data_IF_885325387305
#
_entry.id   IF_885325387305
#
_cell.length_a   1.000
_cell.length_b   1.000
_cell.length_c   1.000
_cell.angle_alpha   90.00
_cell.angle_beta   90.00
_cell.angle_gamma   90.00
#
_symmetry.space_group_name_H-M   'P 1'
#
loop_
_entity.id
_entity.type
_entity.pdbx_description
1 polymer ?
#
# COMPACT_ATOMS: atom_id res chain seq x y z
N UNK A 1 -29.63 51.35 -4.35
CA UNK A 1 -29.57 50.76 -3.82
C UNK A 1 -29.48 48.78 -4.08
N UNK A 2 -28.68 48.51 -4.60
CA UNK A 2 -28.31 46.99 -5.16
C UNK A 2 -26.67 46.30 -4.84
N UNK A 3 -25.98 47.05 -4.35
CA UNK A 3 -24.61 46.45 -4.15
C UNK A 3 -24.51 45.53 -2.83
N UNK A 4 -25.73 45.65 -1.75
CA UNK A 4 -25.21 45.08 -0.65
C UNK A 4 -25.64 43.41 -0.35
N UNK A 5 -26.47 43.14 -1.56
CA UNK A 5 -26.97 41.44 -1.36
C UNK A 5 -26.34 40.78 -2.17
N UNK A 6 -25.37 41.18 -3.37
CA UNK A 6 -24.72 40.61 -3.84
C UNK A 6 -22.98 40.23 -3.44
N UNK A 7 -22.79 41.74 -2.34
CA UNK A 7 -21.56 40.98 -1.56
C UNK A 7 -22.16 40.21 -0.68
N UNK A 8 -23.34 40.00 0.45
CA UNK A 8 -23.65 38.86 1.15
C UNK A 8 -23.34 38.21 0.67
N UNK A 9 -24.30 37.71 -0.81
CA UNK A 9 -24.18 35.93 -1.26
C UNK A 9 -22.66 35.91 -1.72
N UNK A 10 -21.92 36.41 -1.99
CA UNK A 10 -20.66 36.12 -2.38
C UNK A 10 -19.68 35.73 -0.84
N UNK A 11 -19.79 36.40 -0.15
CA UNK A 11 -19.29 35.93 1.38
C UNK A 11 -20.11 34.67 1.98
N UNK A 12 -21.34 34.44 1.50
CA UNK A 12 -21.51 33.33 1.54
C UNK A 12 -21.45 32.10 1.61
N UNK A 13 -20.64 31.95 -0.21
CA UNK A 13 -20.61 31.03 -1.23
C UNK A 13 -18.88 30.56 -0.28
N UNK A 14 -18.43 31.76 -0.20
CA UNK A 14 -16.47 31.64 0.37
C UNK A 14 -16.89 31.17 1.43
N UNK A 15 -17.69 31.31 2.42
CA UNK A 15 -17.96 30.66 3.94
C UNK A 15 -17.86 28.91 3.67
N UNK A 16 -19.12 28.88 2.81
CA UNK A 16 -19.50 27.54 2.55
C UNK A 16 -18.09 26.57 2.14
N UNK A 17 -17.24 27.04 1.26
CA UNK A 17 -15.88 26.69 0.59
C UNK A 17 -15.30 26.52 1.55
N UNK A 18 -15.39 27.56 2.52
CA UNK A 18 -13.76 27.71 3.52
C UNK A 18 -14.25 25.95 4.51
N UNK A 19 -15.58 25.83 4.73
CA UNK A 19 -15.67 24.29 5.88
C UNK A 19 -14.05 23.37 5.03
N UNK A 20 -13.47 23.69 6.03
CA UNK A 20 -12.50 22.23 5.93
C UNK A 20 -13.69 20.91 5.82
N UNK A 21 -13.52 19.80 4.96
CA UNK A 21 -13.84 18.31 5.24
C UNK A 21 -13.26 18.05 6.51
N UNK A 22 -13.14 18.19 7.35
CA UNK A 22 -12.14 17.44 8.86
C UNK A 22 -12.56 15.69 8.45
N UNK A 23 -11.78 15.68 7.54
CA UNK A 23 -11.67 13.65 7.61
C UNK A 23 -11.44 13.66 9.04
N UNK A 24 -11.86 13.31 10.12
CA UNK A 24 -11.64 13.16 11.18
C UNK A 24 -11.31 11.33 11.18
N UNK A 25 -10.11 10.87 10.87
CA UNK A 25 -9.67 9.55 11.15
C UNK A 25 -9.98 9.27 12.85
N UNK A 26 -11.13 8.62 13.04
CA UNK A 26 -11.15 8.37 14.35
C UNK A 26 -9.86 7.05 13.90
N UNK A 27 -8.74 7.07 14.51
CA UNK A 27 -8.64 4.91 14.48
C UNK A 27 -8.95 5.05 16.17
N UNK A 28 -10.44 4.26 16.01
CA UNK A 28 -10.50 3.54 16.87
C UNK A 28 -10.20 2.43 16.34
N UNK A 29 -9.55 2.05 17.75
CA UNK A 29 -9.05 0.30 18.07
C UNK A 29 -10.43 -0.03 18.33
N UNK A 30 -11.29 -0.43 17.71
CA UNK A 30 -12.55 -1.17 17.71
C UNK A 30 -12.03 -2.50 18.33
N UNK A 31 -12.33 -2.89 19.34
CA UNK A 31 -12.04 -4.21 19.76
C UNK A 31 -12.71 -5.27 19.07
N UNK A 32 -14.00 -4.83 18.11
CA UNK A 32 -14.26 -5.90 17.34
C UNK A 32 -14.46 -5.28 15.55
N UNK A 33 -13.94 -5.98 14.92
CA UNK A 33 -14.17 -6.34 13.87
C UNK A 33 -12.88 -6.34 12.25
N UNK A 34 -12.78 -7.74 11.99
CA UNK A 34 -12.15 -8.31 10.72
C UNK A 34 -10.67 -7.79 11.03
N UNK A 35 -9.71 -9.02 11.43
CA UNK A 35 -8.19 -8.07 11.26
C UNK A 35 -7.65 -7.87 10.25
N UNK A 36 -7.43 -6.86 9.38
CA UNK A 36 -6.99 -6.46 8.80
C UNK A 36 -5.45 -7.04 8.60
N UNK A 37 -5.11 -7.54 7.74
CA UNK A 37 -3.84 -8.03 7.32
C UNK A 37 -3.19 -7.06 7.11
N UNK A 38 -1.99 -6.43 7.71
CA UNK A 38 -1.26 -5.36 7.54
C UNK A 38 0.51 -5.95 7.71
N UNK A 39 0.76 -6.12 6.47
CA UNK A 39 2.08 -7.28 6.44
C UNK A 39 3.63 -6.53 5.65
N UNK A 40 4.09 -7.00 6.36
CA UNK A 40 5.67 -6.08 5.69
C UNK A 40 6.44 -7.20 5.18
N UNK A 41 6.51 -7.73 3.79
CA UNK A 41 6.68 -8.29 3.33
C UNK A 41 8.43 -8.73 3.43
N UNK A 42 8.54 -10.12 3.60
CA UNK A 42 10.02 -10.36 3.95
C UNK A 42 10.93 -9.60 5.28
N UNK A 43 10.10 -8.81 5.84
CA UNK A 43 10.50 -8.36 7.38
C UNK A 43 10.77 -9.49 8.60
N UNK A 44 11.71 -9.53 9.13
CA UNK A 44 12.12 -10.36 10.63
C UNK A 44 11.04 -9.83 11.74
N UNK A 45 11.04 -9.38 11.50
CA UNK A 45 9.92 -8.31 12.66
C UNK A 45 8.82 -7.77 12.64
N UNK A 46 8.17 -7.75 13.42
CA UNK A 46 7.13 -6.41 13.34
C UNK A 46 7.81 -4.66 13.68
N UNK A 47 6.84 -3.93 13.17
CA UNK A 47 7.41 -2.49 12.92
C UNK A 47 6.11 -1.65 12.83
N UNK A 48 6.55 -0.22 13.71
CA UNK A 48 5.21 1.05 12.58
C UNK A 48 5.64 1.77 12.09
N UNK A 49 5.15 2.25 10.93
CA UNK A 49 5.47 3.03 10.03
C UNK A 49 5.42 4.37 10.35
N UNK A 50 5.46 5.51 9.95
CA UNK A 50 5.49 7.12 9.77
C UNK A 50 4.06 7.47 10.42
N UNK A 51 3.03 6.62 9.79
CA UNK A 51 1.55 7.38 10.13
C UNK A 51 1.38 5.95 11.32
N UNK A 52 1.71 5.59 12.12
CA UNK A 52 2.04 4.83 12.94
C UNK A 52 0.89 3.35 12.65
N UNK A 53 0.75 2.78 11.90
CA UNK A 53 0.38 1.54 11.67
C UNK A 53 1.11 0.47 11.98
N UNK A 54 0.87 -0.58 12.65
CA UNK A 54 2.08 -1.81 13.03
C UNK A 54 1.97 -2.89 11.84
N UNK A 55 2.93 -3.07 11.18
CA UNK A 55 3.08 -4.01 10.07
C UNK A 55 3.52 -5.36 10.93
N UNK A 56 2.94 -6.16 10.11
CA UNK A 56 3.30 -7.52 10.87
C UNK A 56 4.28 -8.25 9.76
N UNK A 57 5.40 -9.35 10.41
CA UNK A 57 5.76 -10.38 9.48
C UNK A 57 4.74 -11.09 8.50
N UNK A 58 5.20 -11.91 7.18
CA UNK A 58 4.36 -12.06 6.30
C UNK A 58 4.88 -13.82 6.21
N UNK A 59 5.60 -14.11 6.69
CA UNK A 59 6.17 -15.47 6.70
C UNK A 59 4.79 -16.54 7.21
N UNK A 60 4.19 -16.02 7.94
CA UNK A 60 2.93 -16.91 8.73
C UNK A 60 2.13 -17.33 7.29
N UNK A 61 1.92 -16.60 6.59
CA UNK A 61 0.49 -16.11 5.51
C UNK A 61 1.15 -17.23 4.62
N UNK A 62 2.32 -17.40 4.01
CA UNK A 62 3.18 -17.92 2.71
C UNK A 62 2.31 -19.78 3.02
N UNK A 63 2.23 -20.01 1.57
CA UNK A 63 1.74 -21.59 1.99
C UNK A 63 3.60 -22.18 1.30
N UNK A 64 4.23 -21.61 0.78
CA UNK A 64 5.61 -22.56 -0.04
C UNK A 64 6.52 -21.24 0.31
N UNK A 65 7.24 -21.28 1.72
CA UNK A 65 8.55 -20.24 1.47
C UNK A 65 9.88 -20.48 1.25
N UNK A 66 9.60 -21.93 0.86
CA UNK A 66 10.96 -22.64 0.42
C UNK A 66 11.41 -21.76 -1.29
N UNK A 67 10.81 -21.10 -1.66
CA UNK A 67 10.96 -20.47 -2.85
C UNK A 67 10.77 -19.33 -2.86
N UNK A 68 10.97 -18.05 -1.59
CA UNK A 68 11.25 -17.08 -1.96
C UNK A 68 12.40 -16.99 -0.87
N UNK A 69 12.57 -15.57 -1.81
CA UNK A 69 14.10 -14.73 -0.96
C UNK A 69 13.26 -13.70 -0.42
N UNK A 70 14.20 -13.33 1.20
CA UNK A 70 13.83 -12.21 1.79
C UNK A 70 14.72 -11.40 1.70
N UNK A 71 14.84 -10.22 1.48
CA UNK A 71 15.94 -9.32 1.48
C UNK A 71 15.67 -7.86 1.66
N UNK A 72 16.66 -6.91 2.12
CA UNK A 72 16.49 -5.61 2.20
C UNK A 72 17.21 -5.00 0.96
N UNK A 73 16.30 -3.87 0.81
CA UNK A 73 16.80 -3.06 -0.33
C UNK A 73 18.44 -2.12 -0.09
N UNK A 74 19.19 -2.37 -1.17
CA UNK A 74 20.42 -2.27 -1.17
C UNK A 74 20.94 -0.49 -0.50
N UNK A 75 19.51 0.24 -1.12
CA UNK A 75 19.60 1.45 -1.49
C UNK A 75 18.30 2.02 -0.72
N UNK A 76 18.15 3.04 0.08
CA UNK A 76 17.29 3.56 0.67
C UNK A 76 16.61 4.55 0.42
N UNK A 77 15.56 5.25 -0.79
CA UNK A 77 15.33 6.64 -1.26
C UNK A 77 14.93 7.17 -0.29
N UNK A 78 15.12 8.90 -0.58
CA UNK A 78 15.20 9.90 0.67
C UNK A 78 13.64 9.93 0.52
N UNK A 79 12.81 9.51 -0.48
CA UNK A 79 11.32 10.42 -0.26
C UNK A 79 10.32 8.87 -0.11
N UNK A 80 11.14 8.01 0.37
CA UNK A 80 10.39 7.09 1.00
C UNK A 80 10.02 7.87 2.30
N UNK A 81 8.47 7.29 2.70
CA UNK A 81 7.63 7.71 4.04
C UNK A 81 8.33 7.39 5.66
N UNK A 82 8.64 5.83 5.12
CA UNK A 82 9.09 5.24 6.24
C UNK A 82 9.84 4.05 5.85
N UNK A 83 10.76 3.39 6.37
CA UNK A 83 11.63 2.06 5.98
C UNK A 83 10.65 1.18 5.91
N UNK A 84 9.34 1.17 7.14
CA UNK A 84 8.98 -0.08 6.75
C UNK A 84 7.22 0.22 5.92
N UNK A 85 6.88 -0.49 5.19
CA UNK A 85 7.10 -1.76 4.47
C UNK A 85 8.22 -1.79 3.74
N UNK A 86 8.34 -0.82 3.16
CA UNK A 86 9.42 -0.51 2.20
C UNK A 86 10.71 -0.87 1.98
N UNK A 87 11.74 -1.23 2.85
CA UNK A 87 12.97 -1.37 3.09
C UNK A 87 12.86 -3.04 2.83
N UNK A 88 12.26 -3.66 3.12
CA UNK A 88 12.37 -5.10 2.89
C UNK A 88 11.42 -5.74 1.96
N UNK A 89 11.17 -6.60 1.32
CA UNK A 89 10.47 -7.31 0.26
C UNK A 89 10.88 -9.03 0.11
N UNK A 90 9.96 -9.48 -0.04
CA UNK A 90 10.01 -11.14 -0.79
C UNK A 90 10.22 -10.98 -2.14
N UNK A 91 10.63 -11.72 -2.32
CA UNK A 91 10.83 -11.95 -3.86
C UNK A 91 10.21 -13.30 -4.38
N UNK A 92 9.55 -13.75 -5.39
CA UNK A 92 9.46 -14.87 -5.82
C UNK A 92 10.17 -14.78 -7.30
N UNK A 93 11.04 -16.49 -7.47
CA UNK A 93 11.11 -17.01 -8.70
C UNK A 93 10.16 -18.08 -9.23
N UNK A 94 9.52 -18.58 -8.49
CA UNK A 94 8.37 -18.92 -9.05
C UNK A 94 7.11 -18.54 -8.22
N UNK A 95 5.75 -19.43 -9.09
CA UNK A 95 4.92 -18.92 -8.22
C UNK A 95 4.44 -19.28 -6.95
N UNK A 96 4.18 -18.75 -6.29
CA UNK A 96 4.02 -18.14 -4.97
C UNK A 96 2.35 -17.75 -4.25
N UNK A 97 1.85 -18.23 -3.38
CA UNK A 97 0.62 -17.95 -2.39
C UNK A 97 0.47 -17.45 -1.52
N UNK A 98 -0.06 -16.46 -1.55
CA UNK A 98 -0.41 -15.98 0.47
C UNK A 98 -1.92 -16.80 0.39
N UNK A 99 -2.19 -16.82 1.53
CA UNK A 99 -3.41 -17.38 2.20
C UNK A 99 -3.74 -16.67 3.49
N UNK A 100 -5.05 -16.38 2.86
CA UNK A 100 -5.88 -15.23 4.21
C UNK A 100 -7.09 -15.75 4.94
N UNK A 101 -7.33 -16.02 5.80
CA UNK A 101 -8.85 -15.92 6.01
C UNK A 101 -9.57 -14.67 6.23
N UNK A 102 -10.45 -14.45 5.17
CA UNK A 102 -11.12 -13.32 5.26
C UNK A 102 -13.00 -13.89 5.38
N UNK A 103 -14.02 -12.65 5.20
CA UNK A 103 -15.28 -13.06 5.62
C UNK A 103 -15.57 -13.13 4.27
N UNK A 104 -16.70 -14.15 3.79
CA UNK A 104 -16.98 -14.65 2.57
C UNK A 104 -18.05 -13.74 2.01
N UNK A 105 -18.22 -12.61 2.71
CA UNK A 105 -19.81 -11.62 1.84
C UNK A 105 -19.06 -10.55 2.67
N UNK A 106 -18.29 -10.10 2.66
CA UNK A 106 -17.73 -8.42 3.05
C UNK A 106 -16.76 -8.37 1.67
N UNK A 107 -16.98 -6.87 1.03
CA UNK A 107 -16.32 -6.03 -0.11
C UNK A 107 -14.44 -5.84 1.15
N UNK A 108 -13.76 -6.21 0.53
CA UNK A 108 -12.03 -6.63 0.62
C UNK A 108 -11.12 -5.26 -0.03
N UNK A 109 -10.71 -4.76 0.92
CA UNK A 109 -9.61 -3.71 0.31
C UNK A 109 -7.97 -4.41 -0.09
N UNK A 110 -7.59 -4.34 -0.95
CA UNK A 110 -6.39 -5.00 -1.22
C UNK A 110 -5.39 -3.91 -1.36
N UNK A 111 -4.24 -3.77 -0.94
CA UNK A 111 -3.09 -2.96 -1.14
C UNK A 111 -2.07 -3.50 -1.07
N UNK A 112 -1.44 -3.33 -2.34
CA UNK A 112 -0.19 -3.88 -2.61
C UNK A 112 0.88 -2.71 -2.89
N UNK A 113 2.30 -2.98 -2.09
CA UNK A 113 3.37 -1.96 -1.80
C UNK A 113 4.18 -2.58 -2.89
N UNK A 114 4.83 -1.41 -3.08
CA UNK A 114 6.39 -2.30 -4.40
C UNK A 114 7.29 -0.73 -4.12
N UNK A 115 8.01 -1.30 -3.88
CA UNK A 115 9.28 -0.61 -3.97
C UNK A 115 10.41 -1.16 -4.92
N UNK A 116 10.62 -0.72 -5.86
CA UNK A 116 11.36 -1.30 -7.06
C UNK A 116 12.74 -0.94 -6.53
N UNK A 117 13.97 -1.05 -5.48
CA UNK A 117 14.75 -1.06 -5.61
C UNK A 117 15.84 -2.62 -5.66
N UNK A 118 17.17 -2.39 -5.57
CA UNK A 118 18.13 -3.34 -5.89
C UNK A 118 18.15 -4.13 -4.41
N UNK A 119 17.43 -5.82 -5.02
CA UNK A 119 17.36 -6.38 -3.71
C UNK A 119 18.23 -7.77 -4.05
N UNK A 120 19.14 -8.29 -3.12
CA UNK A 120 20.25 -9.26 -3.03
C UNK A 120 21.14 -9.54 -4.59
N UNK A 121 21.21 -7.89 -4.84
CA UNK A 121 21.61 -7.95 -6.26
C UNK A 121 20.73 -8.20 -7.57
N UNK A 122 19.24 -8.73 -7.15
CA UNK A 122 18.83 -8.43 -8.51
C UNK A 122 18.14 -6.57 -8.77
N UNK A 123 18.31 -6.56 -10.07
CA UNK A 123 17.70 -5.60 -10.99
C UNK A 123 16.34 -5.47 -11.04
N UNK A 124 15.80 -4.44 -10.50
CA UNK A 124 14.15 -4.46 -10.53
C UNK A 124 13.42 -3.70 -12.08
N UNK A 125 14.55 -4.00 -13.09
CA UNK A 125 14.22 -4.06 -14.21
C UNK A 125 13.62 -4.56 -15.14
N UNK A 126 14.03 -6.23 -14.47
CA UNK A 126 13.41 -7.49 -14.70
C UNK A 126 12.53 -8.14 -14.25
N UNK A 127 12.14 -7.17 -13.14
CA UNK A 127 10.88 -7.65 -12.51
C UNK A 127 9.42 -7.57 -13.29
N UNK A 128 9.28 -8.59 -13.92
CA UNK A 128 7.58 -8.71 -14.57
C UNK A 128 7.09 -9.85 -13.98
N UNK A 129 6.05 -9.20 -13.61
CA UNK A 129 5.24 -10.27 -12.40
C UNK A 129 3.65 -10.04 -12.97
N UNK A 130 2.61 -10.70 -12.44
CA UNK A 130 1.60 -11.04 -12.89
C UNK A 130 0.47 -11.17 -10.87
N UNK A 131 -0.31 -10.73 -10.59
CA UNK A 131 -0.91 -11.13 -9.16
C UNK A 131 -2.46 -11.03 -9.53
N UNK A 132 -2.63 -12.13 -9.19
CA UNK A 132 -3.99 -12.74 -8.76
C UNK A 132 -4.85 -13.08 -7.81
N UNK A 133 -6.28 -12.49 -7.14
CA UNK A 133 -6.89 -12.70 -5.99
C UNK A 133 -8.14 -13.37 -5.87
N UNK A 134 -8.31 -14.85 -6.04
CA UNK A 134 -8.99 -15.55 -6.56
C UNK A 134 -8.83 -15.53 -7.64
N UNK A 135 -10.32 -15.50 -8.50
CA UNK A 135 -10.78 -15.52 -9.84
C UNK A 135 -10.39 -14.27 -10.77
N UNK A 136 -9.62 -12.96 -10.00
CA UNK A 136 -9.51 -11.66 -10.74
C UNK A 136 -8.48 -11.09 -10.65
N UNK A 137 -7.67 -11.40 -12.25
CA UNK A 137 -6.49 -10.63 -12.13
C UNK A 137 -6.16 -9.20 -11.54
N UNK A 138 -5.44 -8.74 -11.07
CA UNK A 138 -4.91 -7.45 -10.54
C UNK A 138 -3.87 -6.76 -11.39
N UNK A 139 -2.93 -7.52 -11.13
CA UNK A 139 -2.18 -6.71 -12.57
C UNK A 139 -1.39 -8.29 -12.90
N UNK A 140 -0.86 -7.49 -14.30
CA UNK A 140 -1.10 -8.76 -15.84
C UNK A 140 0.84 -8.24 -16.13
N UNK A 141 1.70 -8.80 -16.16
CA UNK A 141 3.35 -8.68 -16.74
C UNK A 141 3.51 -7.09 -16.36
N UNK A 142 3.45 -6.98 -14.96
CA UNK A 142 3.50 -5.60 -13.97
C UNK A 142 4.99 -5.54 -13.91
N UNK A 143 5.58 -4.05 -14.40
CA UNK A 143 6.74 -4.07 -13.93
C UNK A 143 6.77 -2.37 -12.46
N UNK A 144 6.72 -2.92 -11.51
CA UNK A 144 7.12 -1.97 -10.18
C UNK A 144 8.21 -0.85 -10.93
N UNK A 145 9.47 -0.89 -11.34
CA UNK A 145 10.66 -0.06 -11.98
C UNK A 145 10.08 0.95 -13.05
N UNK A 146 9.33 0.55 -13.80
CA UNK A 146 8.78 0.97 -15.13
C UNK A 146 7.68 2.08 -15.07
N UNK A 147 6.80 1.45 -14.15
CA UNK A 147 5.24 2.32 -13.63
C UNK A 147 6.36 3.18 -12.43
N UNK A 148 7.49 3.48 -11.62
CA UNK A 148 7.77 4.14 -11.04
C UNK A 148 8.53 5.13 -11.36
N UNK A 149 9.52 4.84 -12.44
CA UNK A 149 9.75 6.08 -13.37
C UNK A 149 9.18 6.73 -14.14
N UNK A 150 7.71 6.40 -14.38
CA UNK A 150 7.02 6.93 -15.47
C UNK A 150 6.15 8.05 -14.73
N UNK A 151 6.26 7.67 -13.36
CA UNK A 151 5.54 8.76 -12.34
C UNK A 151 6.44 9.63 -11.87
N UNK A 152 7.68 9.43 -11.60
CA UNK A 152 8.91 9.89 -10.53
C UNK A 152 8.42 9.53 -9.26
N UNK A 153 8.09 8.35 -8.84
CA UNK A 153 7.91 8.01 -7.65
C UNK A 153 8.66 6.86 -7.29
N UNK A 154 9.67 7.01 -6.32
CA UNK A 154 9.72 6.34 -5.23
C UNK A 154 9.23 5.06 -5.00
N UNK A 155 8.42 4.44 -5.25
CA UNK A 155 7.40 3.19 -4.66
C UNK A 155 6.14 3.63 -5.05
N UNK A 156 5.25 2.62 -5.14
CA UNK A 156 4.20 2.20 -5.64
C UNK A 156 2.72 1.35 -4.66
N UNK A 157 1.95 2.25 -4.76
CA UNK A 157 0.46 1.45 -3.70
C UNK A 157 -0.52 1.35 -5.16
N UNK A 158 -0.39 -0.40 -5.12
CA UNK A 158 -1.67 -0.52 -6.06
C UNK A 158 -3.07 -0.91 -5.22
N UNK A 159 -4.19 -0.11 -5.51
CA UNK A 159 -5.45 -0.10 -4.05
C UNK A 159 -6.42 -1.35 -5.24
N UNK A 160 -7.16 -2.19 -4.34
CA UNK A 160 -8.04 -2.80 -5.09
C UNK A 160 -9.00 -2.92 -4.15
N UNK A 161 -10.94 -3.15 -4.97
CA UNK A 161 -11.74 -2.93 -4.00
C UNK A 161 -12.35 -4.69 -4.63
N UNK A 162 -12.30 -5.45 -3.66
CA UNK A 162 -13.04 -7.02 -4.45
C UNK A 162 -14.00 -7.50 -3.54
#
# INVERSE_FOLDING_TARGET
MKCNSQILFSLILLSICLNTISVTSKYSKSESDSDSYILACGASGAGTDSDGRDWQPDAKHINSPGNSITSTAENQDPSLPSTIPYMTARIFTSESTYKFSVPTKSRLWVRLHFYPSTYSSLDPNYSYFSVTANSFTLLNNFSASITAQALTLAYIIREFSL
#
